data_IF_388850659816
#
_entry.id   IF_388850659816
#
_cell.length_a   1.000
_cell.length_b   1.000
_cell.length_c   1.000
_cell.angle_alpha   90.00
_cell.angle_beta   90.00
_cell.angle_gamma   90.00
#
_symmetry.space_group_name_H-M   'P 1'
#
loop_
_entity.id
_entity.type
_entity.pdbx_description
1 polymer ?
#
# COMPACT_ATOMS: atom_id res chain seq x y z
N UNK A 1 -1.92 3.19 -22.44
CA UNK A 1 -1.24 1.88 -22.84
C UNK A 1 0.29 1.71 -22.18
N UNK A 2 0.98 2.59 -21.60
CA UNK A 2 2.27 2.60 -21.17
C UNK A 2 2.16 2.21 -19.41
N UNK A 3 1.15 2.49 -18.52
CA UNK A 3 0.72 2.65 -17.68
C UNK A 3 0.59 1.36 -17.30
N UNK A 4 -0.14 0.14 -18.18
CA UNK A 4 -0.50 -0.82 -18.28
C UNK A 4 0.56 -1.61 -18.52
N UNK A 5 1.41 -1.65 -19.19
CA UNK A 5 2.35 -2.76 -19.61
C UNK A 5 3.55 -2.35 -18.66
N UNK A 6 3.87 -1.10 -17.70
CA UNK A 6 5.02 -1.19 -17.15
C UNK A 6 4.11 -1.65 -15.38
N UNK A 7 2.99 -1.73 -15.64
CA UNK A 7 1.93 -2.01 -14.53
C UNK A 7 2.66 -1.05 -13.01
N UNK A 8 2.98 0.19 -13.84
CA UNK A 8 3.25 1.50 -12.78
C UNK A 8 2.04 2.72 -13.05
N UNK A 9 1.92 3.26 -12.02
CA UNK A 9 0.55 4.61 -11.97
C UNK A 9 2.04 5.33 -12.54
N UNK A 10 3.05 5.42 -12.49
CA UNK A 10 3.99 6.64 -12.53
C UNK A 10 4.66 6.17 -13.99
N UNK A 11 4.50 7.14 -14.89
CA UNK A 11 5.47 7.64 -16.11
C UNK A 11 6.37 9.24 -16.10
N UNK A 12 7.58 8.30 -16.72
CA UNK A 12 8.22 10.09 -16.95
C UNK A 12 8.46 9.98 -18.32
N UNK A 13 8.84 11.21 -18.65
CA UNK A 13 9.87 11.43 -20.41
C UNK A 13 10.30 10.56 -20.38
N UNK A 14 11.32 10.06 -19.91
CA UNK A 14 11.95 8.44 -20.23
C UNK A 14 11.42 7.70 -20.66
N UNK A 15 10.04 7.13 -20.15
CA UNK A 15 9.77 6.02 -20.45
C UNK A 15 8.88 6.13 -21.31
N UNK A 16 8.27 7.41 -22.06
CA UNK A 16 7.87 7.84 -23.04
C UNK A 16 8.59 7.85 -23.90
N UNK A 17 10.34 7.94 -23.75
CA UNK A 17 10.94 8.14 -25.00
C UNK A 17 11.70 6.58 -25.31
N UNK A 18 11.42 5.91 -24.05
CA UNK A 18 12.09 4.35 -24.76
C UNK A 18 10.85 3.56 -25.41
N UNK A 19 9.50 4.14 -25.66
CA UNK A 19 8.61 3.66 -26.38
C UNK A 19 8.89 3.66 -28.17
N UNK A 20 9.55 4.52 -28.30
CA UNK A 20 10.01 4.93 -29.84
C UNK A 20 11.56 4.70 -29.89
N UNK A 21 11.18 3.59 -30.47
CA UNK A 21 13.04 2.72 -31.06
C UNK A 21 14.07 3.52 -31.69
N UNK A 22 13.80 4.52 -32.22
CA UNK A 22 14.54 5.56 -32.87
C UNK A 22 14.47 6.93 -32.69
N UNK A 23 13.09 7.10 -32.43
CA UNK A 23 12.25 8.84 -32.51
C UNK A 23 12.05 9.03 -31.50
N UNK A 24 13.31 10.42 -30.77
CA UNK A 24 12.56 11.08 -29.69
C UNK A 24 11.30 11.58 -30.00
N UNK A 25 10.29 11.67 -28.46
CA UNK A 25 9.38 12.59 -28.92
C UNK A 25 9.59 13.79 -29.90
N UNK A 26 8.52 14.20 -30.16
CA UNK A 26 8.53 15.56 -31.09
C UNK A 26 8.38 16.55 -29.47
N UNK A 27 9.37 17.42 -29.37
CA UNK A 27 9.78 18.92 -28.67
C UNK A 27 8.51 19.25 -28.39
N UNK A 28 7.29 19.48 -29.20
CA UNK A 28 5.78 20.13 -29.01
C UNK A 28 5.46 19.00 -28.09
N UNK A 29 5.11 17.59 -28.12
CA UNK A 29 4.15 16.99 -27.52
C UNK A 29 5.06 17.00 -25.74
N UNK A 30 5.82 17.23 -25.39
CA UNK A 30 6.70 17.41 -23.73
C UNK A 30 6.37 18.62 -23.65
N UNK A 31 6.38 19.70 -24.44
CA UNK A 31 5.91 20.80 -24.28
C UNK A 31 4.14 20.57 -23.79
N UNK A 32 3.57 20.59 -24.42
CA UNK A 32 1.93 20.51 -24.32
C UNK A 32 1.76 19.74 -22.83
N UNK A 33 2.62 18.30 -22.90
CA UNK A 33 2.72 17.96 -21.89
C UNK A 33 2.71 18.39 -19.95
N UNK A 34 4.33 19.35 -20.33
CA UNK A 34 4.63 20.20 -19.36
C UNK A 34 3.66 21.43 -19.38
N UNK A 35 2.63 21.99 -20.18
CA UNK A 35 2.16 22.92 -20.13
C UNK A 35 0.52 22.86 -19.26
N UNK A 36 -0.16 21.38 -18.97
CA UNK A 36 -0.58 20.85 -19.08
C UNK A 36 -2.06 21.16 -19.99
N UNK A 37 -1.69 21.43 -21.28
CA UNK A 37 -2.06 21.66 -22.24
C UNK A 37 -3.01 20.49 -23.13
N UNK A 38 -2.48 19.37 -22.94
CA UNK A 38 -2.69 18.46 -23.79
C UNK A 38 -3.84 17.71 -23.42
N UNK A 39 -4.60 17.59 -24.27
CA UNK A 39 -5.89 16.72 -24.19
C UNK A 39 -5.92 15.91 -22.72
N UNK A 40 -5.07 14.87 -22.39
CA UNK A 40 -5.02 13.99 -21.07
C UNK A 40 -4.94 14.88 -20.23
N UNK A 41 -4.82 16.21 -19.98
CA UNK A 41 -4.80 16.66 -18.50
C UNK A 41 -6.32 17.28 -18.58
N UNK A 42 -6.65 18.07 -19.97
CA UNK A 42 -7.75 18.34 -20.18
C UNK A 42 -9.41 17.33 -19.69
N UNK A 43 -9.39 16.66 -20.23
CA UNK A 43 -10.10 15.02 -19.87
C UNK A 43 -10.03 14.53 -18.26
N UNK A 44 -9.12 15.29 -17.52
CA UNK A 44 -8.12 14.46 -16.20
C UNK A 44 -7.94 13.08 -16.11
N UNK A 45 -7.08 12.23 -17.20
CA UNK A 45 -7.04 11.01 -17.21
C UNK A 45 -5.73 11.09 -16.91
N UNK A 46 -4.74 12.13 -16.34
CA UNK A 46 -3.24 12.31 -16.02
C UNK A 46 -3.10 13.55 -15.52
N UNK A 47 -2.35 13.28 -14.05
CA UNK A 47 -2.04 14.26 -13.25
C UNK A 47 -0.34 14.30 -13.15
N UNK A 48 -0.35 15.41 -13.15
CA UNK A 48 1.55 15.58 -12.51
C UNK A 48 1.82 14.94 -10.85
N UNK A 49 2.94 14.23 -10.93
CA UNK A 49 3.37 13.96 -9.55
C UNK A 49 3.57 15.00 -9.03
N UNK A 50 2.95 15.14 -7.62
CA UNK A 50 3.18 15.81 -6.24
C UNK A 50 3.55 15.63 -4.98
N UNK A 51 4.76 15.09 -4.64
CA UNK A 51 5.20 14.82 -3.75
C UNK A 51 5.81 15.46 -2.86
N UNK A 52 6.33 16.56 -3.13
CA UNK A 52 6.79 17.22 -1.78
C UNK A 52 5.95 19.02 -1.93
N UNK A 53 5.27 19.56 -2.50
CA UNK A 53 4.34 20.64 -2.93
C UNK A 53 4.44 21.00 -4.00
N UNK A 54 6.17 20.72 -4.83
CA UNK A 54 6.12 21.00 -6.17
C UNK A 54 5.62 19.99 -7.07
N UNK A 55 4.51 20.09 -7.93
CA UNK A 55 4.24 19.51 -8.86
C UNK A 55 5.72 18.97 -9.79
N UNK A 56 5.98 17.83 -10.34
CA UNK A 56 7.43 17.92 -11.03
C UNK A 56 6.44 17.38 -12.65
N UNK A 57 7.30 18.36 -13.58
CA UNK A 57 6.32 18.69 -15.13
C UNK A 57 6.99 17.48 -15.51
N UNK A 58 7.98 16.61 -15.24
CA UNK A 58 8.37 15.65 -15.69
C UNK A 58 7.73 14.04 -16.07
N UNK A 59 6.85 14.35 -14.53
CA UNK A 59 6.39 13.05 -13.93
C UNK A 59 4.96 12.82 -13.97
N UNK A 60 4.37 12.02 -14.31
CA UNK A 60 2.68 12.15 -14.04
C UNK A 60 2.11 10.83 -14.09
N UNK A 61 1.09 10.68 -13.22
CA UNK A 61 -0.06 9.80 -13.16
C UNK A 61 -1.06 9.55 -13.65
N UNK A 62 -1.76 8.71 -13.95
CA UNK A 62 -2.83 8.07 -13.89
C UNK A 62 -4.42 9.11 -12.76
N UNK A 63 -5.24 9.84 -12.80
CA UNK A 63 -6.22 10.17 -12.23
C UNK A 63 -7.09 8.92 -11.57
N UNK A 64 -7.30 9.19 -10.46
CA UNK A 64 -8.13 8.11 -9.62
C UNK A 64 -9.40 7.65 -10.52
N UNK A 65 -9.74 9.04 -11.51
CA UNK A 65 -10.82 9.13 -12.58
C UNK A 65 -11.35 7.91 -13.58
N UNK A 66 -9.71 8.18 -13.84
CA UNK A 66 -8.98 7.49 -14.94
C UNK A 66 -8.66 5.92 -14.82
N UNK A 67 -8.70 5.78 -13.58
CA UNK A 67 -8.44 3.91 -13.25
C UNK A 67 -9.66 3.71 -12.91
N UNK A 68 -10.71 4.55 -12.61
CA UNK A 68 -11.76 3.61 -12.05
C UNK A 68 -13.15 3.31 -13.18
N UNK A 69 -12.82 4.60 -13.77
CA UNK A 69 -13.90 4.43 -15.30
C UNK A 69 -13.41 4.13 -16.32
N UNK A 70 -12.16 4.25 -16.92
CA UNK A 70 -11.46 3.45 -18.04
C UNK A 70 -10.83 2.41 -17.90
N UNK A 71 -10.57 2.31 -16.82
CA UNK A 71 -9.35 1.08 -16.54
C UNK A 71 -10.76 -0.68 -16.55
N UNK A 72 -11.65 0.04 -15.66
CA UNK A 72 -12.59 -0.96 -15.01
C UNK A 72 -13.03 -1.75 -16.20
N UNK A 73 -13.80 -1.02 -17.38
CA UNK A 73 -14.21 -0.99 -18.61
C UNK A 73 -13.47 -1.88 -19.47
N UNK A 74 -12.03 -1.70 -19.12
CA UNK A 74 -11.15 -2.66 -20.03
C UNK A 74 -10.65 -4.07 -19.40
N UNK A 75 -11.01 -4.18 -18.12
CA UNK A 75 -11.06 -5.06 -16.93
C UNK A 75 -8.91 -5.29 -16.83
N UNK A 76 -8.28 -4.06 -17.29
CA UNK A 76 -7.43 -3.74 -16.98
C UNK A 76 -6.99 -2.81 -15.57
N UNK A 77 -6.36 -3.26 -14.85
CA UNK A 77 -5.50 -3.45 -13.30
C UNK A 77 -4.27 -2.68 -13.68
N UNK A 78 -3.55 -1.12 -13.02
CA UNK A 78 -2.79 -0.67 -12.63
C UNK A 78 -2.13 -0.95 -11.29
N UNK A 79 -1.55 -1.31 -11.17
CA UNK A 79 -0.93 -1.65 -9.64
C UNK A 79 -0.02 -0.79 -9.18
N UNK A 80 0.36 0.66 -8.74
CA UNK A 80 1.23 1.16 -8.05
C UNK A 80 1.80 0.31 -7.53
N UNK A 81 3.54 0.16 -7.91
CA UNK A 81 4.53 -0.21 -7.00
C UNK A 81 4.23 -0.11 -5.64
N UNK A 82 3.74 -0.26 -4.79
CA UNK A 82 3.36 0.16 -3.26
C UNK A 82 4.27 -0.99 -2.68
N UNK A 83 5.31 0.19 -1.55
CA UNK A 83 5.67 -0.60 -0.52
C UNK A 83 5.45 -1.04 0.11
N UNK A 84 4.12 -1.80 0.05
CA UNK A 84 3.56 -2.59 1.02
C UNK A 84 2.59 -3.55 0.70
N UNK A 85 2.56 -4.73 0.92
CA UNK A 85 2.04 -5.81 0.09
C UNK A 85 0.77 -6.12 0.86
N UNK A 86 -0.88 -5.96 0.39
CA UNK A 86 -1.82 -6.51 1.04
C UNK A 86 -1.74 -8.20 0.74
N UNK A 87 -2.02 -8.94 1.85
CA UNK A 87 -1.50 -10.61 2.34
C UNK A 87 -3.16 -10.55 2.62
N UNK A 88 -4.06 -11.53 1.79
CA UNK A 88 -5.13 -12.08 2.74
C UNK A 88 -4.89 -12.75 3.33
N UNK A 89 -5.90 -13.35 4.65
CA UNK A 89 -5.54 -14.54 5.16
C UNK A 89 -5.99 -15.85 4.86
N UNK A 90 -6.28 -15.93 3.70
CA UNK A 90 -6.39 -17.51 3.03
C UNK A 90 -5.99 -17.89 1.97
N UNK A 91 -4.67 -16.59 1.88
CA UNK A 91 -3.32 -16.39 0.71
C UNK A 91 -2.35 -17.75 1.33
N UNK A 92 -2.25 -18.10 2.53
CA UNK A 92 -1.39 -18.85 3.85
C UNK A 92 -1.87 -19.87 3.93
N UNK A 93 -1.16 -21.27 3.91
CA UNK A 93 -1.99 -22.49 4.20
C UNK A 93 -1.59 -22.71 5.66
N UNK A 94 -2.42 -23.40 6.33
CA UNK A 94 -2.44 -23.38 7.90
C UNK A 94 -1.15 -24.52 7.84
N UNK A 95 -0.62 -23.98 8.96
CA UNK A 95 0.78 -24.62 9.56
C UNK A 95 0.59 -24.50 10.96
N UNK A 96 1.09 -25.84 11.99
CA UNK A 96 1.13 -26.33 13.28
C UNK A 96 2.52 -25.75 13.41
N UNK A 97 2.17 -24.72 14.14
CA UNK A 97 3.51 -24.39 15.39
C UNK A 97 3.94 -24.57 16.95
N UNK A 98 4.99 -25.06 16.98
CA UNK A 98 5.42 -25.19 18.59
C UNK A 98 6.10 -24.60 18.87
N UNK A 99 5.56 -24.13 19.95
CA UNK A 99 5.55 -22.98 21.17
C UNK A 99 6.21 -23.63 22.64
N UNK A 100 6.42 -22.86 23.38
CA UNK A 100 6.74 -23.14 24.89
C UNK A 100 5.21 -22.37 25.41
N UNK A 101 5.41 -23.43 26.66
CA UNK A 101 3.66 -23.21 27.36
C UNK A 101 3.84 -21.57 27.18
N UNK A 102 4.73 -20.33 27.90
CA UNK A 102 4.55 -19.16 27.77
C UNK A 102 4.18 -17.95 26.42
N UNK A 103 4.65 -18.77 25.79
CA UNK A 103 4.88 -18.18 24.26
C UNK A 103 3.68 -18.84 23.83
N UNK A 104 2.76 -19.73 23.83
CA UNK A 104 1.77 -20.47 23.59
C UNK A 104 0.60 -19.50 24.45
N UNK A 105 0.60 -19.35 25.45
CA UNK A 105 -0.30 -18.27 25.87
C UNK A 105 -0.40 -17.21 25.89
N UNK A 106 0.75 -16.35 25.18
CA UNK A 106 0.65 -14.94 24.38
C UNK A 106 0.39 -15.21 23.15
N UNK A 107 0.16 -15.87 22.38
CA UNK A 107 -0.15 -15.99 21.38
C UNK A 107 -1.92 -16.09 21.36
N UNK A 108 -2.13 -17.34 21.91
CA UNK A 108 -3.62 -17.45 22.56
C UNK A 108 -4.49 -16.16 22.74
N UNK A 109 -3.37 -15.43 23.81
CA UNK A 109 -3.91 -14.09 24.37
C UNK A 109 -4.12 -13.31 23.37
N UNK A 110 -3.50 -13.19 22.35
CA UNK A 110 -3.52 -11.71 21.24
C UNK A 110 -4.40 -12.64 20.37
N UNK A 111 -4.72 -13.94 19.63
CA UNK A 111 -5.58 -13.99 19.01
C UNK A 111 -6.80 -14.19 19.62
N UNK A 112 -7.18 -14.22 21.09
CA UNK A 112 -8.40 -14.03 21.25
C UNK A 112 -8.76 -12.49 21.91
N UNK A 113 -7.77 -11.68 22.23
CA UNK A 113 -8.50 -10.05 22.00
C UNK A 113 -8.70 -9.76 20.37
N UNK A 114 -7.74 -10.00 18.77
CA UNK A 114 -7.95 -10.05 17.67
C UNK A 114 -9.21 -10.59 17.45
N UNK A 115 -10.08 -11.34 18.01
CA UNK A 115 -11.23 -11.74 17.32
C UNK A 115 -12.14 -11.14 17.16
N UNK A 116 -13.39 -10.97 16.14
CA UNK A 116 -13.90 -9.27 15.47
C UNK A 116 -14.58 -9.17 17.34
N UNK A 117 -15.78 -10.05 17.85
CA UNK A 117 -16.57 -9.66 19.04
C UNK A 117 -15.47 -8.60 20.32
N UNK A 118 -14.26 -9.60 20.45
CA UNK A 118 -13.68 -8.95 21.67
C UNK A 118 -12.79 -8.06 20.88
N UNK A 119 -12.49 -7.68 19.74
CA UNK A 119 -11.55 -6.52 19.12
C UNK A 119 -12.56 -5.35 19.12
N UNK A 120 -14.02 -5.26 18.58
CA UNK A 120 -14.61 -4.57 18.82
C UNK A 120 -15.03 -4.19 20.70
N UNK A 121 -15.15 -4.36 21.41
CA UNK A 121 -15.40 -4.65 22.81
C UNK A 121 -14.16 -4.00 23.20
N UNK A 122 -12.94 -4.32 22.86
CA UNK A 122 -11.91 -3.08 23.30
C UNK A 122 -11.30 -1.69 23.09
N UNK A 123 -11.98 -1.87 21.73
CA UNK A 123 -12.09 -0.22 21.07
C UNK A 123 -13.20 0.46 21.89
N UNK A 124 -14.23 -0.19 21.67
CA UNK A 124 -15.08 0.82 22.50
C UNK A 124 -14.46 1.22 24.18
N UNK A 125 -13.86 0.09 24.78
CA UNK A 125 -13.42 0.53 26.11
C UNK A 125 -12.15 1.50 26.21
N UNK A 126 -11.30 1.53 25.09
CA UNK A 126 -10.22 2.02 24.72
C UNK A 126 -10.65 3.64 24.54
N UNK A 127 -11.80 3.79 23.38
CA UNK A 127 -12.50 5.34 23.39
C UNK A 127 -13.47 6.01 24.41
N UNK A 128 -13.92 5.12 25.09
CA UNK A 128 -14.02 5.31 26.09
C UNK A 128 -13.50 6.24 27.20
N UNK A 129 -12.23 5.92 27.56
CA UNK A 129 -11.47 6.29 27.99
C UNK A 129 -10.38 7.21 27.76
N UNK A 130 -10.79 7.84 26.40
CA UNK A 130 -9.80 8.82 25.19
C UNK A 130 -8.73 8.44 24.46
N UNK A 131 -8.58 6.93 25.20
CA UNK A 131 -7.62 6.21 24.64
C UNK A 131 -7.47 6.32 22.76
N UNK A 132 -6.39 5.71 22.07
CA UNK A 132 -6.72 5.74 20.70
C UNK A 132 -6.81 4.05 20.23
N UNK A 133 -8.16 3.68 19.56
CA UNK A 133 -8.31 2.46 19.54
C UNK A 133 -7.36 1.83 18.41
N UNK A 134 -6.43 1.33 19.25
CA UNK A 134 -5.31 0.18 18.14
C UNK A 134 -4.48 -0.34 19.57
N UNK A 135 -3.67 -1.32 19.06
CA UNK A 135 -2.40 -1.46 19.98
C UNK A 135 -1.32 -1.79 19.13
N UNK A 136 -0.05 -2.17 19.80
CA UNK A 136 1.58 -2.24 18.89
C UNK A 136 1.86 -3.77 20.07
N UNK A 137 2.30 -4.73 18.84
CA UNK A 137 2.36 -5.96 19.59
C UNK A 137 4.02 -5.91 19.26
N UNK A 138 5.14 -6.52 19.80
CA UNK A 138 6.15 -6.45 19.49
C UNK A 138 6.77 -8.01 19.43
N UNK A 139 6.95 -8.72 18.55
CA UNK A 139 7.66 -9.75 18.19
C UNK A 139 9.24 -10.41 18.40
N UNK A 140 9.79 -10.17 19.38
CA UNK A 140 11.06 -10.04 19.65
C UNK A 140 11.64 -12.14 19.49
N UNK A 141 13.04 -12.45 19.12
CA UNK A 141 14.14 -13.25 19.59
C UNK A 141 14.58 -13.69 18.62
N UNK A 142 15.68 -14.75 18.58
CA UNK A 142 16.23 -15.07 17.46
C UNK A 142 15.77 -15.36 16.08
N UNK A 143 16.99 -14.61 15.02
CA UNK A 143 16.22 -15.63 13.85
C UNK A 143 15.89 -16.81 13.64
N UNK A 144 14.90 -17.15 12.57
CA UNK A 144 14.16 -18.59 12.11
C UNK A 144 13.50 -19.11 13.53
N UNK A 145 13.02 -18.15 14.51
CA UNK A 145 12.22 -18.63 15.51
C UNK A 145 10.77 -18.64 15.02
N UNK A 146 10.08 -18.62 13.86
CA UNK A 146 8.49 -18.95 13.39
C UNK A 146 8.04 -17.38 13.66
N UNK A 147 8.58 -16.33 14.08
CA UNK A 147 7.66 -14.95 14.63
C UNK A 147 6.48 -14.03 13.44
N UNK A 148 7.30 -14.18 11.99
CA UNK A 148 6.76 -13.78 11.08
C UNK A 148 5.66 -14.81 10.44
N UNK A 149 5.66 -16.20 10.71
CA UNK A 149 4.72 -17.24 10.87
C UNK A 149 3.44 -17.49 11.66
N UNK A 150 4.02 -16.71 12.79
CA UNK A 150 3.23 -16.84 14.14
C UNK A 150 2.31 -15.62 13.63
N UNK A 151 2.56 -14.63 12.97
CA UNK A 151 1.65 -13.35 12.54
C UNK A 151 0.60 -13.94 11.41
N UNK A 152 1.40 -14.97 10.99
CA UNK A 152 0.43 -15.30 9.38
C UNK A 152 -0.84 -16.33 10.12
N UNK A 153 -0.06 -17.26 11.26
CA UNK A 153 -0.93 -18.20 11.90
C UNK A 153 -2.19 -17.51 12.71
N UNK A 154 -1.86 -16.15 13.22
CA UNK A 154 -2.70 -15.59 14.35
C UNK A 154 -3.45 -15.05 12.97
N UNK A 155 -3.73 -14.37 11.60
CA UNK A 155 -4.30 -13.41 10.94
C UNK A 155 -4.92 -14.53 10.23
N UNK A 156 -4.84 -15.73 9.82
CA UNK A 156 -5.75 -16.71 9.30
C UNK A 156 -6.71 -17.20 10.40
N UNK A 157 -6.43 -17.53 12.15
CA UNK A 157 -7.41 -17.99 12.63
C UNK A 157 -8.11 -16.54 13.08
N UNK A 158 -8.03 -15.55 12.99
CA UNK A 158 -8.64 -14.52 13.11
C UNK A 158 -9.64 -13.72 12.05
N UNK A 159 -9.45 -14.26 10.69
CA UNK A 159 -10.09 -14.03 9.36
C UNK A 159 -9.27 -12.70 9.05
N UNK A 160 -8.63 -11.97 9.63
CA UNK A 160 -8.17 -10.68 8.98
C UNK A 160 -6.90 -10.23 7.85
N UNK A 161 -7.10 -9.54 7.32
CA UNK A 161 -6.00 -9.54 6.50
C UNK A 161 -4.66 -8.89 6.87
N UNK A 162 -3.54 -9.10 6.10
CA UNK A 162 -2.03 -8.49 6.35
C UNK A 162 -1.55 -7.83 5.69
N UNK A 163 -1.26 -6.05 6.02
CA UNK A 163 -0.68 -4.74 5.43
C UNK A 163 0.59 -5.25 5.83
N UNK A 164 1.34 -5.82 4.97
CA UNK A 164 3.64 -6.30 5.31
C UNK A 164 3.90 -4.84 4.54
N UNK A 165 4.60 -3.76 5.59
CA UNK A 165 5.15 -3.20 4.78
C UNK A 165 6.72 -3.24 5.16
N UNK A 166 7.51 -3.04 3.94
CA UNK A 166 9.49 -3.41 4.32
C UNK A 166 9.85 -2.16 4.73
N UNK A 167 10.48 -1.91 5.43
CA UNK A 167 10.62 -0.87 6.00
C UNK A 167 11.78 0.08 5.36
N UNK A 168 12.70 -1.01 4.90
CA UNK A 168 14.24 -1.05 4.33
C UNK A 168 13.46 -0.62 3.09
N UNK A 169 12.76 -0.64 2.25
CA UNK A 169 11.88 -0.15 1.19
C UNK A 169 11.55 1.54 1.40
N UNK A 170 11.30 1.93 2.76
CA UNK A 170 10.48 2.99 3.19
C UNK A 170 12.21 3.95 3.56
N UNK A 171 12.78 3.66 4.28
CA UNK A 171 14.13 4.33 4.31
C UNK A 171 14.85 4.55 3.04
N UNK A 172 14.64 5.91 2.71
CA UNK A 172 15.25 6.65 1.58
C UNK A 172 16.56 7.28 1.93
N UNK A 173 18.00 7.81 1.51
CA UNK A 173 19.01 8.22 1.46
C UNK A 173 18.52 9.66 2.19
N UNK A 174 17.11 10.07 1.53
CA UNK A 174 17.64 11.84 1.84
C UNK A 174 16.61 12.18 3.33
N UNK A 175 17.05 13.02 3.38
CA UNK A 175 16.12 13.49 4.59
C UNK A 175 14.71 13.83 4.14
N UNK A 176 13.53 13.88 5.16
CA UNK A 176 12.40 14.19 4.77
C UNK A 176 11.55 13.00 3.96
N UNK A 177 11.80 12.04 3.02
CA UNK A 177 11.35 11.76 2.35
C UNK A 177 10.75 9.83 2.96
N UNK A 178 11.81 9.73 3.88
CA UNK A 178 11.21 8.48 4.95
C UNK A 178 10.25 9.06 5.98
N UNK A 179 9.85 10.13 5.98
CA UNK A 179 8.58 10.74 6.73
C UNK A 179 7.37 10.54 5.54
N UNK A 180 7.04 10.66 4.71
CA UNK A 180 6.24 10.46 3.39
C UNK A 180 6.23 9.19 3.27
N UNK A 181 6.92 8.87 2.86
CA UNK A 181 6.32 7.66 2.58
C UNK A 181 5.92 6.92 3.43
N UNK A 182 6.72 6.85 5.04
CA UNK A 182 5.48 6.31 6.32
C UNK A 182 4.29 7.09 6.04
N UNK A 183 4.36 8.27 5.72
CA UNK A 183 2.78 8.75 5.97
C UNK A 183 1.75 8.17 4.53
N UNK A 184 2.40 7.86 3.58
CA UNK A 184 1.88 7.23 2.45
C UNK A 184 1.13 5.49 2.87
N UNK A 185 2.03 4.93 3.66
CA UNK A 185 1.12 3.87 4.06
C UNK A 185 0.32 3.69 4.61
N UNK A 186 0.28 4.57 6.01
CA UNK A 186 -0.78 5.39 6.97
C UNK A 186 -1.74 5.74 6.27
N UNK A 187 -1.93 6.31 5.16
CA UNK A 187 -3.28 6.79 4.69
C UNK A 187 -3.56 5.43 3.37
N UNK A 188 -2.35 4.68 2.84
CA UNK A 188 -3.28 3.58 2.31
C UNK A 188 -3.95 2.52 3.33
N UNK A 189 -3.12 2.75 4.52
CA UNK A 189 -3.74 1.05 5.48
C UNK A 189 -5.64 1.75 5.93
N UNK A 190 -5.39 3.57 6.35
CA UNK A 190 -6.85 3.79 5.95
C UNK A 190 -7.58 3.76 5.20
N UNK A 191 -7.38 3.70 3.87
CA UNK A 191 -8.06 3.38 3.07
C UNK A 191 -8.76 1.85 3.07
N UNK A 192 -7.48 1.13 3.05
CA UNK A 192 -7.93 -0.51 3.19
C UNK A 192 -9.25 -0.69 4.05
N UNK A 193 -8.76 -0.01 5.53
CA UNK A 193 -9.92 0.10 6.94
C UNK A 193 -11.17 0.48 6.50
N UNK A 194 -11.47 1.40 5.74
CA UNK A 194 -12.72 2.16 4.91
C UNK A 194 -13.22 0.61 3.69
N UNK A 195 -12.65 0.30 3.10
CA UNK A 195 -13.03 -0.75 2.06
C UNK A 195 -13.35 -2.00 2.67
N UNK A 196 -12.56 -2.50 3.50
CA UNK A 196 -12.76 -3.67 4.45
C UNK A 196 -13.83 -3.81 5.80
N UNK A 197 -14.27 -4.57 5.83
CA UNK A 197 -15.09 -4.69 6.66
C UNK A 197 -14.68 -4.73 8.09
N UNK A 198 -13.35 -5.38 8.49
CA UNK A 198 -12.82 -6.00 9.17
C UNK A 198 -11.25 -5.63 9.79
N UNK A 199 -11.59 -4.07 9.39
CA UNK A 199 -10.19 -3.15 9.51
C UNK A 199 -10.49 -2.64 10.77
#
# INVERSE_FOLDING_TARGET
>A
HLFVENNDDRINFSDIDNLYDNDKIPNWCKNELRSRTSELFCCKLIENVNEDGMARSDCFRLTEYAKTDLLSELNLTVNAKSDCDLIKWDSFPEKKLVYNVSEKKQVMELSSILSAERFSEVQSRLRNVGMRAGFCCLFYGSPGTGKTETVYQVARATGRDILRVDVDKIKSCWVGESEQNMKKVFDKYRNICKSTSLA
#
